data_IF_997792722127
#
_entry.id   IF_997792722127
#
_cell.length_a   1.000
_cell.length_b   1.000
_cell.length_c   1.000
_cell.angle_alpha   90.00
_cell.angle_beta   90.00
_cell.angle_gamma   90.00
#
_symmetry.space_group_name_H-M   'P 1'
#
loop_
_entity.id
_entity.type
_entity.pdbx_description
1 polymer ?
#
# COMPACT_ATOMS: atom_id res chain seq x y z
N UNK A 1 -6.73 -46.62 -19.81
CA UNK A 1 -7.88 -45.32 -19.66
C UNK A 1 -7.44 -44.10 -20.26
N UNK A 2 -8.78 -43.59 -21.18
CA UNK A 2 -8.52 -42.74 -22.14
C UNK A 2 -8.89 -41.43 -21.51
N UNK A 3 -7.35 -40.68 -21.60
CA UNK A 3 -7.53 -38.94 -20.76
C UNK A 3 -8.32 -38.40 -22.02
N UNK A 4 -9.73 -38.08 -22.48
CA UNK A 4 -10.27 -37.12 -22.70
C UNK A 4 -9.86 -36.07 -22.53
N UNK A 5 -8.96 -35.11 -23.52
CA UNK A 5 -8.36 -33.63 -23.75
C UNK A 5 -10.14 -33.05 -23.36
N UNK A 6 -10.31 -32.42 -23.07
CA UNK A 6 -11.57 -30.87 -22.77
C UNK A 6 -10.78 -29.72 -23.25
N UNK A 7 -11.36 -29.49 -24.88
CA UNK A 7 -10.90 -28.17 -24.92
C UNK A 7 -12.40 -27.51 -24.19
N UNK A 8 -11.81 -26.32 -23.26
CA UNK A 8 -13.15 -25.66 -22.75
C UNK A 8 -12.28 -24.40 -23.64
N UNK A 9 -13.89 -24.09 -24.45
CA UNK A 9 -13.58 -22.73 -25.10
C UNK A 9 -14.21 -21.80 -24.29
N UNK A 10 -13.74 -20.50 -24.30
CA UNK A 10 -14.21 -18.68 -24.30
C UNK A 10 -14.59 -18.61 -22.53
N UNK A 11 -13.80 -17.57 -22.18
CA UNK A 11 -14.38 -16.66 -21.36
C UNK A 11 -13.40 -15.78 -20.73
N UNK A 12 -13.28 -14.65 -21.34
CA UNK A 12 -13.00 -12.98 -20.76
C UNK A 12 -11.96 -13.41 -20.42
N UNK A 13 -11.47 -12.51 -21.43
CA UNK A 13 -9.84 -10.78 -20.98
C UNK A 13 -10.81 -10.45 -19.75
N UNK A 14 -10.70 -10.28 -18.35
CA UNK A 14 -11.21 -9.86 -17.82
C UNK A 14 -9.82 -8.60 -17.47
N UNK A 15 -10.44 -7.59 -18.21
CA UNK A 15 -9.33 -6.52 -18.08
C UNK A 15 -9.29 -6.45 -16.14
N UNK A 16 -7.88 -7.38 -16.03
CA UNK A 16 -7.48 -7.46 -14.19
C UNK A 16 -7.17 -5.61 -13.66
N UNK A 17 -8.34 -4.77 -13.99
CA UNK A 17 -7.56 -3.30 -13.75
C UNK A 17 -7.03 -3.50 -12.34
N UNK A 18 -5.95 -3.41 -11.50
CA UNK A 18 -5.64 -2.97 -10.60
C UNK A 18 -6.59 -2.77 -9.62
N UNK A 19 -6.97 -3.50 -8.49
CA UNK A 19 -8.29 -3.78 -7.51
C UNK A 19 -7.87 -2.14 -6.96
N UNK A 20 -6.67 -1.27 -6.92
CA UNK A 20 -6.58 0.14 -6.87
C UNK A 20 -5.68 0.97 -7.26
N UNK A 21 -6.25 2.12 -7.55
CA UNK A 21 -5.35 2.64 -8.29
C UNK A 21 -3.61 3.13 -7.59
N UNK A 22 -2.92 2.96 -8.64
CA UNK A 22 -1.26 3.72 -8.15
C UNK A 22 -1.28 4.73 -7.41
N UNK A 23 -0.53 4.65 -5.82
CA UNK A 23 -0.46 6.09 -4.68
C UNK A 23 0.54 6.45 -5.46
N UNK A 24 0.08 8.09 -5.26
CA UNK A 24 0.89 9.20 -6.09
C UNK A 24 1.95 9.24 -4.82
N UNK A 25 3.20 9.88 -5.22
CA UNK A 25 4.29 10.08 -4.50
C UNK A 25 3.39 11.47 -3.81
N UNK A 26 3.49 11.61 -2.26
CA UNK A 26 3.46 13.16 -1.44
C UNK A 26 1.97 12.40 -1.07
N UNK A 27 1.45 11.21 -1.00
CA UNK A 27 -0.03 10.84 -0.74
C UNK A 27 0.19 10.66 1.01
N UNK A 28 -1.10 11.34 2.07
CA UNK A 28 -0.75 11.46 3.18
C UNK A 28 -1.68 10.02 3.76
N UNK A 29 -1.76 9.59 4.75
CA UNK A 29 -2.47 8.45 5.53
C UNK A 29 -1.99 8.35 6.46
N UNK A 30 -2.86 8.01 7.77
CA UNK A 30 -2.64 7.76 9.30
C UNK A 30 -3.15 6.55 9.13
N UNK A 31 -1.77 6.07 9.65
CA UNK A 31 -1.90 3.82 10.49
C UNK A 31 -1.84 4.26 11.92
N UNK A 32 -2.98 3.54 12.15
CA UNK A 32 -3.94 3.18 13.19
C UNK A 32 -3.93 1.63 13.16
N UNK A 33 -2.55 0.95 13.89
CA UNK A 33 -2.66 -0.66 13.88
C UNK A 33 -2.60 -1.08 15.46
N UNK A 34 -3.36 0.31 16.40
CA UNK A 34 -3.56 -0.08 17.83
C UNK A 34 -2.24 -0.27 18.40
N UNK A 35 -1.94 -1.24 19.22
CA UNK A 35 -0.92 -1.77 20.00
C UNK A 35 0.42 -1.17 20.11
N UNK A 36 1.17 -1.52 18.33
CA UNK A 36 2.10 -1.23 17.92
C UNK A 36 2.79 0.12 17.40
N UNK A 37 2.84 0.78 18.21
CA UNK A 37 3.52 2.41 18.96
C UNK A 37 4.51 2.59 17.22
N UNK A 38 5.47 1.86 17.23
CA UNK A 38 6.74 1.98 15.84
C UNK A 38 5.34 2.27 14.69
N UNK A 39 4.75 2.00 14.13
CA UNK A 39 3.81 2.00 12.88
C UNK A 39 2.67 2.54 13.32
N UNK A 40 2.06 3.14 14.39
CA UNK A 40 1.30 4.45 14.82
C UNK A 40 1.73 5.96 14.58
N UNK A 41 0.89 6.27 13.63
CA UNK A 41 0.91 7.79 13.47
C UNK A 41 0.64 7.89 11.79
N UNK A 42 1.18 9.15 11.28
CA UNK A 42 0.92 9.78 10.45
C UNK A 42 2.06 9.60 9.11
N UNK A 43 1.71 8.90 8.13
CA UNK A 43 2.76 8.77 6.89
C UNK A 43 2.55 9.35 5.29
N UNK A 44 3.89 9.42 4.98
CA UNK A 44 3.82 9.63 2.95
C UNK A 44 4.80 8.69 2.74
N UNK A 45 3.76 8.79 1.05
CA UNK A 45 4.35 8.19 0.27
C UNK A 45 5.57 9.14 -0.29
N UNK A 46 6.63 8.35 -0.15
CA UNK A 46 8.32 9.12 -0.62
C UNK A 46 8.50 8.83 -1.89
N UNK A 47 8.36 7.41 -2.67
CA UNK A 47 8.61 6.46 -3.19
C UNK A 47 7.62 5.48 -3.83
N UNK A 48 7.10 5.68 -5.34
CA UNK A 48 5.91 4.35 -5.67
C UNK A 48 6.63 3.53 -6.84
N UNK A 49 7.92 3.84 -7.19
CA UNK A 49 8.35 2.67 -8.24
C UNK A 49 8.08 1.43 -7.67
N UNK A 50 8.52 0.64 -6.94
CA UNK A 50 7.87 -0.78 -6.55
C UNK A 50 6.43 -1.25 -5.89
N UNK A 51 5.55 -0.39 -6.90
CA UNK A 51 4.28 -0.77 -6.61
C UNK A 51 4.03 -2.88 -6.33
N UNK A 52 3.73 -3.05 -5.86
CA UNK A 52 2.87 -2.83 -4.55
C UNK A 52 3.24 -2.20 -3.16
N UNK A 53 4.42 -2.41 -3.26
CA UNK A 53 5.07 -2.07 -2.22
C UNK A 53 5.87 -0.22 -2.38
N UNK A 54 5.47 0.42 -1.59
CA UNK A 54 5.41 1.90 -1.00
C UNK A 54 6.20 2.13 -0.49
N UNK A 55 6.92 2.71 -0.27
CA UNK A 55 8.47 3.34 0.34
C UNK A 55 7.22 4.69 0.94
N UNK A 56 7.33 4.74 1.95
CA UNK A 56 6.56 5.94 3.00
C UNK A 56 7.61 6.75 4.32
N UNK A 57 7.63 7.67 4.59
CA UNK A 57 8.63 8.46 5.42
C UNK A 57 7.23 8.67 6.08
N UNK A 58 7.76 8.95 7.54
CA UNK A 58 6.91 9.64 9.06
C UNK A 58 6.76 10.91 9.10
N UNK A 59 5.15 11.60 9.26
CA UNK A 59 4.87 12.75 9.18
C UNK A 59 4.98 13.23 11.07
N UNK A 60 6.41 13.99 11.26
CA UNK A 60 6.23 14.59 12.67
C UNK A 60 5.31 15.60 13.10
N UNK A 61 4.83 15.90 14.44
CA UNK A 61 4.00 16.48 15.10
C UNK A 61 4.24 17.97 14.51
N UNK A 62 5.27 18.57 14.38
CA UNK A 62 5.59 19.31 12.92
C UNK A 62 4.88 19.72 11.69
N UNK A 63 4.29 18.80 11.46
CA UNK A 63 3.77 19.02 9.72
C UNK A 63 4.85 18.14 9.07
N UNK A 64 6.24 18.25 9.49
CA UNK A 64 7.13 17.66 8.36
C UNK A 64 7.92 15.96 8.21
N UNK A 65 7.96 15.60 7.16
CA UNK A 65 8.52 14.86 6.38
C UNK A 65 9.55 14.35 7.26
N UNK A 66 9.79 13.00 7.96
CA UNK A 66 11.22 12.58 8.93
C UNK A 66 12.11 12.33 7.50
N UNK A 67 13.45 12.86 7.67
CA UNK A 67 14.15 12.53 7.04
C UNK A 67 15.03 11.74 7.13
N UNK A 68 14.74 10.62 8.46
CA UNK A 68 15.46 9.58 9.32
C UNK A 68 15.61 8.60 8.86
N UNK A 69 16.47 7.63 8.50
CA UNK A 69 16.50 6.38 7.87
C UNK A 69 16.05 5.41 8.84
N UNK A 70 15.88 5.38 9.87
CA UNK A 70 15.42 4.43 10.84
C UNK A 70 13.92 3.85 10.48
N UNK A 71 13.78 2.55 11.31
CA UNK A 71 12.56 1.34 10.47
C UNK A 71 10.94 2.35 11.09
N UNK A 72 11.29 3.48 12.51
CA UNK A 72 10.22 4.18 12.67
C UNK A 72 9.68 5.51 12.35
N UNK A 73 10.67 5.93 11.30
CA UNK A 73 10.78 7.19 10.36
C UNK A 73 10.92 6.51 8.79
N UNK A 74 11.16 5.53 8.04
CA UNK A 74 10.94 5.37 7.55
C UNK A 74 10.90 4.11 6.91
N UNK A 75 9.33 3.22 5.90
CA UNK A 75 9.35 1.95 6.39
C UNK A 75 8.48 1.55 5.03
N UNK A 76 8.31 0.24 4.20
CA UNK A 76 7.91 -0.05 3.37
C UNK A 76 6.35 -0.40 3.38
N UNK A 77 5.27 0.02 3.24
CA UNK A 77 3.55 -0.05 2.96
C UNK A 77 3.59 -1.13 1.93
N UNK A 78 2.77 -2.04 2.68
CA UNK A 78 1.75 -2.49 1.41
C UNK A 78 0.52 -1.66 0.64
N UNK A 79 0.14 -1.74 -0.38
CA UNK A 79 -0.82 -1.02 -0.59
C UNK A 79 -2.13 -1.25 0.00
N UNK A 80 -2.33 -2.41 0.19
CA UNK A 80 -3.78 -2.69 0.95
C UNK A 80 -3.45 -2.16 2.05
N UNK A 81 -2.50 -1.86 2.79
CA UNK A 81 -2.18 -0.98 4.34
C UNK A 81 -2.57 -0.01 4.11
N UNK A 82 -2.16 1.00 2.85
CA UNK A 82 -2.69 1.98 2.85
C UNK A 82 -3.57 2.34 2.44
N UNK A 83 -4.16 1.40 1.57
CA UNK A 83 -5.29 2.33 1.49
C UNK A 83 -6.63 1.45 2.60
N UNK A 84 -6.47 0.54 3.43
CA UNK A 84 -7.35 0.34 4.74
C UNK A 84 -6.85 1.53 5.45
N UNK A 85 -5.87 1.92 5.49
CA UNK A 85 -5.75 3.28 6.44
C UNK A 85 -6.50 4.43 5.77
N UNK A 86 -6.76 4.37 4.43
CA UNK A 86 -7.73 5.48 3.90
C UNK A 86 -8.42 5.82 3.82
N UNK A 87 -9.71 4.23 4.00
CA UNK A 87 -10.74 3.93 3.88
C UNK A 87 -11.36 4.24 5.09
N UNK A 88 -10.33 4.06 6.47
CA UNK A 88 -10.83 4.42 7.84
C UNK A 88 -10.65 5.99 8.30
N UNK A 89 -11.47 6.70 7.34
CA UNK A 89 -11.90 8.26 8.03
C UNK A 89 -12.70 8.06 9.61
N UNK A 90 -12.21 8.67 10.29
CA UNK A 90 -12.13 9.52 11.46
C UNK A 90 -14.16 9.67 11.28
#
# INVERSE_FOLDING_TARGET
>A
MKLSKKKSTANIVENTGCKYPVLSVGQKFTVDYGKQKSLYGKWQVIENDKAPFYLCSRILENGQVSKRRSADHRRQFFEAEIYYALTKKE
#
